data_IF_531268398469
#
_entry.id   IF_531268398469
#
_cell.length_a   1.000
_cell.length_b   1.000
_cell.length_c   1.000
_cell.angle_alpha   90.00
_cell.angle_beta   90.00
_cell.angle_gamma   90.00
#
_symmetry.space_group_name_H-M   'P 1'
#
loop_
_entity.id
_entity.type
_entity.pdbx_description
1 polymer ?
#
# COMPACT_ATOMS: atom_id res chain seq x y z
N UNK A 1 5.03 -19.90 1.27
CA UNK A 1 5.25 -18.45 0.41
C UNK A 1 3.92 -17.90 -0.21
N UNK A 2 4.15 -16.48 -0.28
CA UNK A 2 3.02 -15.69 -1.58
C UNK A 2 2.54 -16.73 -2.75
N UNK A 3 3.51 -17.32 -3.14
CA UNK A 3 3.61 -18.41 -4.46
C UNK A 3 2.45 -19.62 -4.22
N UNK A 4 2.78 -20.00 -3.06
CA UNK A 4 1.77 -21.01 -2.26
C UNK A 4 0.50 -20.96 -2.68
N UNK A 5 -0.11 -19.81 -2.84
CA UNK A 5 -1.60 -19.08 -2.20
C UNK A 5 -2.01 -18.91 -3.63
N UNK A 6 -1.41 -18.80 -4.65
CA UNK A 6 -1.98 -18.46 -5.84
C UNK A 6 -2.24 -17.17 -6.23
N UNK A 7 -1.94 -16.09 -5.53
CA UNK A 7 -1.95 -14.50 -6.03
C UNK A 7 -1.46 -14.21 -7.51
N UNK A 8 -2.81 -13.91 -8.00
CA UNK A 8 -2.19 -13.67 -9.82
C UNK A 8 -1.56 -12.06 -9.98
N UNK A 9 -0.75 -12.19 -10.53
CA UNK A 9 -0.25 -11.05 -10.84
C UNK A 9 -1.36 -9.39 -10.89
N UNK A 10 -2.11 -9.59 -11.93
CA UNK A 10 -3.21 -8.82 -11.88
C UNK A 10 -3.91 -8.25 -10.43
N UNK A 11 -4.16 -8.94 -9.56
CA UNK A 11 -4.68 -8.31 -8.58
C UNK A 11 -4.03 -7.85 -7.52
N UNK A 12 -2.38 -7.87 -7.58
CA UNK A 12 -1.46 -7.49 -6.98
C UNK A 12 -1.17 -5.69 -7.73
N UNK A 13 -1.08 -5.65 -9.12
CA UNK A 13 -1.03 -5.06 -10.00
C UNK A 13 -2.13 -3.50 -9.49
N UNK A 14 -3.56 -4.06 -9.35
CA UNK A 14 -4.82 -3.57 -9.45
C UNK A 14 -4.14 -2.42 -8.20
N UNK A 15 -4.09 -3.69 -7.09
CA UNK A 15 -4.22 -2.58 -5.89
C UNK A 15 -2.98 -1.92 -5.83
N UNK A 16 -1.57 -1.79 -6.33
CA UNK A 16 -0.31 -1.32 -6.59
C UNK A 16 -0.81 0.11 -7.37
N UNK A 17 -1.87 -0.33 -7.98
CA UNK A 17 -1.43 1.01 -9.30
C UNK A 17 -2.90 2.13 -8.26
N UNK A 18 -3.40 1.40 -7.71
CA UNK A 18 -4.21 2.38 -6.43
C UNK A 18 -3.39 3.33 -5.41
N UNK A 19 -2.56 2.58 -5.52
CA UNK A 19 -1.79 2.98 -4.41
C UNK A 19 -0.31 3.95 -5.00
N UNK A 20 -0.36 3.93 -6.33
CA UNK A 20 0.77 4.99 -7.20
C UNK A 20 -0.26 6.11 -7.75
N UNK A 21 -1.33 6.09 -7.89
CA UNK A 21 -2.67 7.29 -7.50
C UNK A 21 -2.27 7.63 -6.60
N UNK A 22 -2.22 7.52 -5.59
CA UNK A 22 -2.41 7.78 -4.40
C UNK A 22 -1.09 8.74 -4.23
N UNK A 23 -0.26 7.95 -4.46
CA UNK A 23 1.54 8.71 -4.22
C UNK A 23 1.32 9.76 -4.79
N UNK A 24 1.50 9.61 -6.58
CA UNK A 24 0.81 10.73 -7.43
C UNK A 24 0.41 12.16 -6.66
N UNK A 25 -0.79 12.06 -5.98
CA UNK A 25 -1.48 13.11 -5.42
C UNK A 25 -0.87 13.48 -3.66
N UNK A 26 -0.07 12.71 -3.33
CA UNK A 26 0.35 12.61 -2.02
C UNK A 26 1.64 13.87 -2.24
N UNK A 27 2.33 13.80 -3.63
CA UNK A 27 3.38 15.01 -3.76
C UNK A 27 3.01 16.07 -4.66
N UNK A 28 1.61 16.21 -4.56
CA UNK A 28 0.96 17.58 -5.26
C UNK A 28 0.81 18.54 -4.12
N UNK A 29 1.03 19.79 -3.97
CA UNK A 29 0.55 20.57 -3.35
C UNK A 29 -0.48 20.78 -3.18
N UNK A 30 -1.84 20.62 -1.92
CA UNK A 30 -3.13 21.15 -1.60
C UNK A 30 -3.72 20.01 -2.47
N UNK A 31 -3.45 18.89 -2.20
CA UNK A 31 -4.09 17.72 -2.76
C UNK A 31 -4.01 16.35 -1.45
N UNK A 32 -3.06 17.09 -0.43
CA UNK A 32 -3.05 16.02 0.79
C UNK A 32 -4.45 15.49 1.12
N UNK A 33 -5.58 16.32 1.03
CA UNK A 33 -6.19 15.80 2.00
C UNK A 33 -7.40 14.45 0.89
N UNK A 34 -7.00 14.81 -0.15
CA UNK A 34 -7.96 13.80 -1.30
C UNK A 34 -6.68 12.73 -1.11
N UNK A 35 -5.82 12.59 -0.89
CA UNK A 35 -4.46 11.50 -1.06
C UNK A 35 -4.75 10.61 0.13
N UNK A 36 -4.85 11.47 1.22
CA UNK A 36 -4.95 10.43 2.71
C UNK A 36 -7.00 10.04 2.80
N UNK A 37 -8.12 10.75 2.37
CA UNK A 37 -9.08 10.50 1.79
C UNK A 37 -9.07 8.53 1.38
N UNK A 38 -8.55 8.82 0.14
CA UNK A 38 -8.05 7.82 -0.54
C UNK A 38 -7.68 6.53 -0.14
N UNK A 39 -6.43 6.76 0.67
CA UNK A 39 -5.62 6.14 1.27
C UNK A 39 -6.46 5.37 2.72
N UNK A 40 -7.41 6.19 3.38
CA UNK A 40 -8.36 5.46 4.27
C UNK A 40 -9.29 4.23 4.06
N UNK A 41 -9.48 4.74 2.10
CA UNK A 41 -10.35 3.98 1.68
C UNK A 41 -10.30 2.70 0.94
N UNK A 42 -8.46 2.82 1.36
CA UNK A 42 -7.61 1.35 0.96
C UNK A 42 -8.36 0.01 1.72
N UNK A 43 -8.26 0.32 2.92
CA UNK A 43 -8.96 -0.59 4.15
C UNK A 43 -10.17 -1.52 3.69
N UNK A 44 -11.16 -0.59 3.75
CA UNK A 44 -12.72 -1.05 3.00
C UNK A 44 -12.56 -1.68 1.79
N UNK A 45 -11.74 -1.25 1.17
CA UNK A 45 -11.94 -1.61 -0.47
C UNK A 45 -11.12 -3.00 -0.76
N UNK A 46 -9.59 -3.08 0.10
CA UNK A 46 -8.96 -4.36 0.64
C UNK A 46 -9.83 -5.55 1.20
N UNK A 47 -10.97 -5.15 2.13
CA UNK A 47 -11.57 -6.13 2.92
C UNK A 47 -13.00 -6.79 1.81
N UNK A 48 -12.99 -5.31 0.90
CA UNK A 48 -14.35 -6.08 -0.13
C UNK A 48 -13.87 -6.79 -0.93
N UNK A 49 -12.35 -6.55 -1.36
CA UNK A 49 -11.56 -7.79 -2.40
C UNK A 49 -11.43 -8.86 -1.86
N UNK A 50 -10.93 -8.98 -0.58
CA UNK A 50 -10.74 -10.19 0.13
C UNK A 50 -12.39 -11.37 0.05
N UNK A 51 -13.50 -11.04 0.48
CA UNK A 51 -14.44 -11.24 0.38
C UNK A 51 -14.79 -11.58 -0.75
N UNK A 52 -15.00 -11.21 -1.94
CA UNK A 52 -14.95 -11.59 -3.07
C UNK A 52 -14.32 -12.45 -3.66
N UNK A 53 -13.17 -12.15 -3.58
CA UNK A 53 -12.59 -13.37 -4.57
C UNK A 53 -11.90 -14.39 -4.04
N UNK A 54 -12.59 -14.60 -2.75
CA UNK A 54 -12.72 -15.84 -1.68
C UNK A 54 -11.19 -16.65 -2.25
N UNK A 55 -10.17 -16.14 -2.19
CA UNK A 55 -8.46 -16.63 -2.39
C UNK A 55 -7.89 -16.48 -1.15
N UNK A 56 -6.97 -17.35 -0.70
CA UNK A 56 -6.23 -17.24 0.05
C UNK A 56 -5.27 -16.28 0.10
N UNK A 57 -4.60 -16.16 -0.77
CA UNK A 57 -3.84 -15.11 -1.58
C UNK A 57 -4.18 -13.74 -1.56
N UNK A 58 -5.43 -13.28 -1.65
CA UNK A 58 -5.41 -11.93 -1.39
C UNK A 58 -5.62 -11.46 0.32
N UNK A 59 -5.97 -12.37 0.80
CA UNK A 59 -6.06 -12.58 2.16
C UNK A 59 -4.44 -12.51 2.99
N UNK A 60 -4.25 -12.92 2.36
CA UNK A 60 -2.78 -13.10 3.07
C UNK A 60 -1.64 -12.05 2.47
N UNK A 61 -1.80 -11.03 1.63
CA UNK A 61 -1.56 -10.18 0.81
C UNK A 61 -2.12 -8.68 1.92
N UNK A 62 -3.54 -8.98 2.23
CA UNK A 62 -4.16 -7.74 2.73
C UNK A 62 -3.39 -8.02 4.75
N UNK A 63 -3.52 -9.30 5.13
CA UNK A 63 -2.95 -9.46 6.56
C UNK A 63 -1.46 -8.74 6.53
N UNK A 64 -0.85 -8.53 5.23
CA UNK A 64 0.35 -7.90 5.46
C UNK A 64 0.35 -6.34 5.60
N UNK A 65 -0.33 -5.84 4.52
CA UNK A 65 -0.55 -4.23 4.27
C UNK A 65 -1.30 -3.59 4.85
N UNK A 66 -2.29 -4.04 5.95
CA UNK A 66 -3.06 -3.47 6.58
C UNK A 66 -2.26 -3.13 7.47
N UNK A 67 -1.47 -3.75 8.54
CA UNK A 67 -0.82 -2.97 9.47
C UNK A 67 0.09 -2.17 9.18
N UNK A 68 0.83 -2.53 7.78
CA UNK A 68 1.72 -1.41 7.71
C UNK A 68 0.84 -0.52 6.85
N UNK A 69 -0.27 0.06 6.44
CA UNK A 69 -1.69 1.11 6.47
C UNK A 69 -1.27 1.74 7.74
N UNK A 70 -1.57 1.15 8.67
CA UNK A 70 -2.05 1.25 10.26
C UNK A 70 -1.14 2.32 10.74
N UNK A 71 0.55 2.21 10.35
CA UNK A 71 1.77 3.15 10.98
C UNK A 71 1.01 3.97 9.76
N UNK A 72 0.62 4.77 8.55
CA UNK A 72 0.57 5.59 7.94
C UNK A 72 -0.57 6.43 8.65
N UNK A 73 -1.47 5.89 8.71
CA UNK A 73 -2.80 6.22 9.15
C UNK A 73 -2.70 7.12 10.71
N UNK A 74 -1.83 6.54 11.50
CA UNK A 74 -1.59 6.62 12.94
C UNK A 74 -0.84 7.72 12.93
N UNK A 75 0.61 8.19 12.28
CA UNK A 75 1.55 9.04 12.07
C UNK A 75 0.89 10.34 11.95
N UNK A 76 1.52 10.98 12.83
CA UNK A 76 1.68 12.63 12.58
C UNK A 76 2.13 13.01 11.19
N UNK A 77 1.44 14.06 10.39
CA UNK A 77 2.45 14.42 9.41
C UNK A 77 3.84 14.64 9.57
N UNK A 78 4.53 15.07 8.81
CA UNK A 78 6.23 15.27 8.68
C UNK A 78 6.11 17.18 9.41
N UNK A 79 6.82 16.86 10.72
CA UNK A 79 7.09 18.13 10.71
C UNK A 79 7.50 18.99 9.81
N UNK A 80 7.34 20.45 9.79
CA UNK A 80 7.78 21.39 8.79
C UNK A 80 9.10 21.89 8.90
N UNK A 81 9.67 21.53 7.78
CA UNK A 81 11.54 22.09 7.57
C UNK A 81 12.04 20.58 7.70
N UNK A 82 11.56 19.51 9.01
CA UNK A 82 12.15 17.76 9.05
C UNK A 82 12.56 17.38 7.16
N UNK A 83 14.23 17.04 7.10
CA UNK A 83 14.24 16.35 5.61
C UNK A 83 13.67 15.12 5.75
N UNK A 84 13.27 14.79 4.98
CA UNK A 84 13.23 13.23 4.38
C UNK A 84 13.82 11.89 5.16
N UNK A 85 13.25 10.97 5.39
CA UNK A 85 13.78 9.64 5.52
C UNK A 85 14.11 9.45 7.20
N UNK A 86 13.82 7.58 7.60
CA UNK A 86 14.12 7.67 8.56
C UNK A 86 13.51 8.24 10.36
N UNK A 87 12.58 9.18 9.80
CA UNK A 87 11.74 9.00 11.07
C UNK A 87 10.46 8.51 11.18
N UNK A 88 9.49 8.15 12.24
CA UNK A 88 7.98 7.80 12.58
C UNK A 88 7.27 9.02 12.27
N UNK A 89 7.26 9.31 10.84
CA UNK A 89 6.02 10.24 10.49
C UNK A 89 5.04 9.64 9.18
N UNK A 90 4.20 10.46 9.00
CA UNK A 90 3.06 9.69 8.24
C UNK A 90 3.82 10.04 6.73
N UNK A 91 4.27 11.13 6.18
CA UNK A 91 5.20 11.17 5.18
C UNK A 91 5.84 9.80 4.93
N UNK A 92 7.08 9.87 5.61
CA UNK A 92 7.99 8.80 5.60
C UNK A 92 7.53 7.46 5.39
N UNK A 93 6.49 7.04 6.35
CA UNK A 93 5.69 5.79 6.68
C UNK A 93 5.07 5.76 5.40
N UNK A 94 4.49 6.19 4.97
CA UNK A 94 3.66 6.64 3.47
C UNK A 94 4.88 6.02 2.38
N UNK A 95 6.22 6.78 2.26
CA UNK A 95 6.63 5.85 1.75
C UNK A 95 7.74 4.68 1.73
N UNK A 96 7.80 4.49 2.79
CA UNK A 96 8.19 2.40 3.05
C UNK A 96 6.55 1.99 2.33
N UNK A 97 5.65 2.41 2.88
CA UNK A 97 4.84 1.84 2.56
C UNK A 97 4.64 1.48 1.05
N UNK A 98 4.66 2.32 0.37
CA UNK A 98 4.95 2.17 -1.41
C UNK A 98 6.10 1.56 -1.59
N UNK A 99 7.02 1.65 -0.96
CA UNK A 99 8.66 0.63 -1.15
C UNK A 99 8.07 -0.62 -0.91
N UNK A 100 7.64 -0.78 0.02
CA UNK A 100 7.71 -2.33 0.51
C UNK A 100 6.47 -3.11 -0.70
N UNK A 101 5.70 -2.35 -0.69
CA UNK A 101 4.71 -2.92 -1.38
C UNK A 101 5.03 -3.54 -2.91
N UNK A 102 5.91 -1.93 -3.80
CA UNK A 102 6.75 -2.51 -4.81
C UNK A 102 7.84 -3.47 -4.73
N UNK A 103 8.41 -3.82 -3.06
CA UNK A 103 9.36 -4.83 -3.23
C UNK A 103 8.68 -6.04 -3.48
N UNK A 104 7.03 -6.31 -2.57
CA UNK A 104 6.32 -7.24 -2.95
C UNK A 104 6.09 -7.55 -4.44
N UNK A 105 5.93 -6.94 -5.16
CA UNK A 105 5.60 -6.95 -6.82
C UNK A 105 6.73 -7.33 -7.44
N UNK A 106 7.83 -6.76 -7.00
CA UNK A 106 8.98 -6.95 -7.57
C UNK A 106 9.91 -8.45 -7.46
N UNK A 107 9.62 -9.19 -5.81
CA UNK A 107 9.75 -10.49 -5.35
C UNK A 107 8.47 -11.26 -6.26
N UNK A 108 7.38 -11.15 -6.00
CA UNK A 108 6.51 -11.91 -6.98
C UNK A 108 6.37 -12.05 -8.57
N UNK A 109 6.92 -11.34 -9.34
CA UNK A 109 7.72 -11.16 -10.61
C UNK A 109 8.74 -11.92 -10.46
N UNK A 110 10.00 -11.69 -9.97
CA UNK A 110 10.68 -12.37 -9.90
C UNK A 110 10.74 -14.25 -10.07
N UNK A 111 9.94 -14.64 -8.77
CA UNK A 111 9.76 -15.81 -8.62
C UNK A 111 8.52 -16.63 -9.70
N UNK A 112 7.97 -16.08 -10.44
CA UNK A 112 7.59 -16.40 -11.77
C UNK A 112 5.67 -15.75 -11.76
N UNK A 113 5.50 -15.08 -10.91
CA UNK A 113 4.04 -14.81 -11.21
C UNK A 113 3.95 -14.23 -12.86
N UNK A 114 2.71 -14.66 -13.25
CA UNK A 114 2.25 -14.08 -14.33
C UNK A 114 1.08 -13.58 -14.24
#
# INVERSE_FOLDING_TARGET
SLKDQGLSTNQIRALFGEVRQIQGEWSIAGHRDQALRRLFLLKPKMAYRQRKERGRAVQALVEVLDPALDLVTKAQPRPEGQAPGGADNQDDNFQRFVDFFEAILAYHKAYGGS
#
